data_IF_065952586953
#
_entry.id   IF_065952586953
#
_cell.length_a   1.000
_cell.length_b   1.000
_cell.length_c   1.000
_cell.angle_alpha   90.00
_cell.angle_beta   90.00
_cell.angle_gamma   90.00
#
_symmetry.space_group_name_H-M   'P 1'
#
loop_
_entity.id
_entity.type
_entity.pdbx_description
1 polymer ?
#
# COMPACT_ATOMS: atom_id res chain seq x y z
N UNK A 1 -5.46 -4.92 7.73
CA UNK A 1 -5.94 -4.40 6.65
C UNK A 1 -4.88 -4.34 5.19
N UNK A 2 -4.71 -5.67 4.22
CA UNK A 2 -3.63 -5.02 3.62
C UNK A 2 -4.69 -5.65 2.37
N UNK A 3 -4.29 -5.23 0.67
CA UNK A 3 -5.16 -5.20 -0.03
C UNK A 3 -3.97 -5.02 -1.40
N UNK A 4 -4.10 -6.16 -2.08
CA UNK A 4 -2.92 -6.25 -3.03
C UNK A 4 -3.47 -5.87 -4.81
N UNK A 5 -3.11 -5.60 -5.78
CA UNK A 5 -3.24 -5.34 -6.87
C UNK A 5 -2.25 -6.51 -8.03
N UNK A 6 -2.37 -7.62 -8.63
CA UNK A 6 -1.59 -8.39 -9.07
C UNK A 6 -1.48 -7.66 -10.62
N UNK A 7 -0.41 -7.65 -11.13
CA UNK A 7 -0.70 -7.35 -12.54
C UNK A 7 -0.93 -7.87 -13.91
N UNK A 8 -0.94 -9.36 -13.25
CA UNK A 8 -1.58 -11.10 -14.76
C UNK A 8 -2.83 -11.07 -14.64
N UNK A 9 -3.69 -10.46 -13.43
CA UNK A 9 -5.27 -10.84 -13.48
C UNK A 9 -6.08 -9.56 -13.48
N UNK A 10 -7.09 -9.76 -14.45
CA UNK A 10 -7.90 -8.62 -15.01
C UNK A 10 -8.79 -7.81 -13.89
N UNK A 11 -8.03 -7.10 -13.32
CA UNK A 11 -8.52 -6.33 -11.71
C UNK A 11 -9.21 -7.07 -10.55
N UNK A 12 -8.23 -8.33 -10.12
CA UNK A 12 -8.96 -8.97 -9.23
C UNK A 12 -7.96 -8.78 -8.43
N UNK A 13 -9.03 -8.37 -6.76
CA UNK A 13 -8.21 -7.53 -5.56
C UNK A 13 -7.92 -8.90 -4.54
N UNK A 14 -7.03 -8.50 -4.33
CA UNK A 14 -6.73 -9.44 -2.90
C UNK A 14 -6.67 -8.99 -1.69
N UNK A 15 -7.60 -9.41 -0.71
CA UNK A 15 -7.51 -8.98 0.65
C UNK A 15 -7.37 -9.69 1.70
N UNK A 16 -6.32 -9.07 2.61
CA UNK A 16 -6.10 -9.97 3.80
C UNK A 16 -5.35 -10.88 3.82
N UNK A 17 -5.35 -12.11 4.04
CA UNK A 17 -4.34 -12.84 4.04
C UNK A 17 -3.53 -13.12 2.90
N UNK A 18 -4.24 -13.75 1.48
CA UNK A 18 -3.10 -13.57 0.23
C UNK A 18 -2.77 -12.95 -0.20
N UNK A 19 -3.16 -11.48 0.01
CA UNK A 19 -2.68 -10.20 -0.11
C UNK A 19 -1.15 -9.88 0.40
N UNK A 20 -1.13 -10.31 1.85
CA UNK A 20 0.09 -10.32 2.98
C UNK A 20 0.87 -11.26 2.39
N UNK A 21 1.05 -12.40 1.60
CA UNK A 21 1.98 -13.38 1.08
C UNK A 21 2.25 -12.71 -0.35
N UNK A 22 1.61 -12.30 -0.68
CA UNK A 22 2.07 -11.55 -2.10
C UNK A 22 3.09 -10.20 -2.23
N UNK A 23 3.19 -9.71 -0.70
CA UNK A 23 3.57 -8.24 -0.73
C UNK A 23 5.26 -8.33 -0.88
N UNK A 24 6.13 -9.37 -0.96
CA UNK A 24 7.36 -9.94 -0.95
C UNK A 24 7.42 -10.01 -2.54
N UNK A 25 6.66 -10.50 -3.16
CA UNK A 25 7.08 -10.45 -4.79
C UNK A 25 6.27 -9.23 -5.81
N UNK A 26 5.16 -8.53 -4.71
CA UNK A 26 4.53 -7.98 -5.28
C UNK A 26 4.29 -6.04 -4.61
N UNK A 27 5.52 -5.94 -4.33
CA UNK A 27 5.37 -4.47 -3.09
C UNK A 27 4.67 -3.20 -3.20
N UNK A 28 4.89 -3.22 -4.66
CA UNK A 28 4.65 -1.54 -4.90
C UNK A 28 3.25 -1.52 -5.30
N UNK A 29 2.44 -3.01 -5.69
CA UNK A 29 1.49 -2.95 -5.33
C UNK A 29 0.69 -3.47 -4.43
N UNK A 30 1.11 -3.68 -3.26
CA UNK A 30 0.51 -4.32 -2.27
C UNK A 30 0.51 -3.24 -0.94
N UNK A 31 -0.98 -2.69 -0.56
CA UNK A 31 -1.12 -1.54 -0.15
C UNK A 31 -1.57 -2.19 1.57
N UNK A 32 -0.68 -1.71 2.39
CA UNK A 32 -0.61 -1.43 4.19
C UNK A 32 -0.75 -0.58 4.92
N UNK A 33 -0.96 -0.79 5.83
CA UNK A 33 -1.50 0.59 6.74
C UNK A 33 -1.72 1.94 6.63
N UNK A 34 -2.87 2.06 5.44
CA UNK A 34 -2.86 3.02 4.80
C UNK A 34 -4.15 3.82 5.51
N UNK A 35 -4.41 3.15 6.40
CA UNK A 35 -5.21 4.01 7.52
C UNK A 35 -4.29 4.89 8.40
N UNK A 36 -3.12 5.17 8.43
CA UNK A 36 -2.02 6.25 8.98
C UNK A 36 -2.04 7.51 8.03
N UNK A 37 -2.35 7.18 6.73
CA UNK A 37 -2.17 8.08 5.82
C UNK A 37 -3.75 8.84 5.42
N UNK A 38 -5.09 8.14 5.86
CA UNK A 38 -6.60 8.51 5.91
C UNK A 38 -6.89 9.98 6.35
N UNK A 39 -6.96 10.91 5.82
CA UNK A 39 -7.38 12.21 6.58
C UNK A 39 -6.06 13.12 6.85
N UNK A 40 -5.02 12.86 6.50
CA UNK A 40 -3.63 13.66 6.16
C UNK A 40 -3.31 14.36 4.95
N UNK A 41 -2.90 15.08 5.50
CA UNK A 41 -2.05 16.05 3.74
C UNK A 41 -0.99 15.77 3.64
N UNK A 42 -0.31 15.37 2.51
CA UNK A 42 1.14 15.03 1.69
C UNK A 42 2.18 15.83 3.08
N UNK A 43 1.64 16.99 2.49
CA UNK A 43 2.91 17.81 3.39
C UNK A 43 2.87 17.47 5.15
N UNK A 44 1.71 16.59 5.48
CA UNK A 44 2.39 16.26 7.21
C UNK A 44 3.72 15.67 7.19
N UNK A 45 4.33 15.75 8.69
CA UNK A 45 5.23 15.54 8.56
C UNK A 45 5.42 13.58 9.24
N UNK A 46 4.18 14.01 9.71
CA UNK A 46 3.93 11.91 9.64
C UNK A 46 4.42 11.32 8.33
N UNK A 47 3.44 11.97 7.37
CA UNK A 47 3.06 11.25 5.74
C UNK A 47 4.42 11.33 5.37
N UNK A 48 5.32 11.82 5.50
CA UNK A 48 7.05 12.29 4.69
C UNK A 48 7.82 10.79 5.41
N UNK A 49 7.80 10.91 6.84
CA UNK A 49 7.89 9.39 7.60
C UNK A 49 7.86 8.23 7.06
N UNK A 50 6.44 8.05 6.95
CA UNK A 50 5.34 6.83 5.80
C UNK A 50 6.24 6.62 4.66
N UNK A 51 6.12 7.69 3.78
CA UNK A 51 6.83 7.45 2.82
C UNK A 51 8.01 7.10 2.58
N UNK A 52 8.96 7.21 3.63
CA UNK A 52 10.02 6.27 3.60
C UNK A 52 10.23 4.95 3.88
N UNK A 53 9.04 4.73 4.61
CA UNK A 53 8.65 3.13 5.02
C UNK A 53 8.25 1.69 4.14
N UNK A 54 7.05 2.79 3.55
CA UNK A 54 6.79 1.71 2.70
C UNK A 54 7.04 1.90 1.25
N UNK A 55 7.01 0.54 0.41
CA UNK A 55 7.21 0.00 -0.21
C UNK A 55 6.47 1.07 -1.99
N UNK A 56 5.25 1.55 -1.88
CA UNK A 56 4.14 1.73 -2.34
C UNK A 56 4.28 2.98 -2.64
N UNK A 57 4.43 4.16 -3.50
CA UNK A 57 4.22 5.58 -4.12
C UNK A 57 3.32 6.17 -3.58
N UNK A 58 3.17 7.19 -2.72
CA UNK A 58 2.58 8.06 -1.57
C UNK A 58 2.48 9.10 -2.87
N UNK A 59 1.40 10.29 -3.22
CA UNK A 59 1.03 10.87 -4.39
C UNK A 59 0.19 12.18 -3.66
N UNK A 60 0.81 13.08 -3.93
CA UNK A 60 -0.28 14.39 -3.66
C UNK A 60 -1.43 14.67 -4.44
#
# INVERSE_FOLDING_TARGET
SVVAFPKDDDGETLVGLQARRQAVTNPLNTFFATKRLIGRRFEDPDVAEDVKLVPYHIVE
#
